data_IF_369145554627
#
_entry.id   IF_369145554627
#
_cell.length_a   1.000
_cell.length_b   1.000
_cell.length_c   1.000
_cell.angle_alpha   90.00
_cell.angle_beta   90.00
_cell.angle_gamma   90.00
#
_symmetry.space_group_name_H-M   'P 1'
#
loop_
_entity.id
_entity.type
_entity.pdbx_description
1 polymer ?
#
# COMPACT_ATOMS: atom_id res chain seq x y z
N UNK A 1 8.02 33.39 11.10
CA UNK A 1 7.22 32.68 9.82
C UNK A 1 6.38 32.06 9.52
N UNK A 2 4.84 32.95 10.04
CA UNK A 2 3.29 31.90 9.66
C UNK A 2 3.69 31.19 8.78
N UNK A 3 3.73 30.31 7.78
CA UNK A 3 3.16 29.82 7.01
C UNK A 3 1.87 29.45 6.34
N UNK A 4 1.44 30.65 5.69
CA UNK A 4 0.11 30.90 5.14
C UNK A 4 -0.17 29.63 4.64
N UNK A 5 -1.25 29.20 5.31
CA UNK A 5 -2.08 28.02 4.65
C UNK A 5 -2.57 28.38 3.38
N UNK A 6 -2.28 27.22 2.27
CA UNK A 6 -2.19 27.54 0.99
C UNK A 6 -3.40 25.82 1.19
N UNK A 7 -4.39 26.73 0.31
CA UNK A 7 -5.74 25.17 0.36
C UNK A 7 -5.07 24.44 -0.67
N UNK A 8 -5.44 23.45 -0.85
CA UNK A 8 -5.18 22.27 -2.18
C UNK A 8 -6.62 23.05 -3.22
N UNK A 9 -5.95 22.71 -4.62
CA UNK A 9 -7.49 22.76 -5.61
C UNK A 9 -7.98 21.89 -5.35
N UNK A 10 -9.17 22.28 -5.71
CA UNK A 10 -10.44 20.94 -5.81
C UNK A 10 -10.19 19.68 -6.68
N UNK A 11 -9.17 19.90 -7.80
CA UNK A 11 -8.75 18.56 -8.40
C UNK A 11 -7.20 17.78 -7.39
N UNK A 12 -7.02 18.53 -7.07
CA UNK A 12 -5.72 17.84 -5.93
C UNK A 12 -6.26 17.14 -4.82
N UNK A 13 -7.19 18.22 -4.15
CA UNK A 13 -8.21 17.02 -3.14
C UNK A 13 -8.66 15.96 -3.04
N UNK A 14 -9.37 16.29 -4.87
CA UNK A 14 -9.86 14.83 -5.46
C UNK A 14 -9.07 13.76 -5.56
N UNK A 15 -8.44 14.03 -6.09
CA UNK A 15 -6.60 13.40 -6.75
C UNK A 15 -6.53 12.34 -5.42
N UNK A 16 -6.09 13.40 -4.14
CA UNK A 16 -5.69 12.70 -2.94
C UNK A 16 -6.77 12.00 -2.26
N UNK A 17 -7.85 12.23 -2.12
CA UNK A 17 -9.09 11.80 -1.28
C UNK A 17 -10.14 10.43 -1.86
N UNK A 18 -9.93 10.43 -3.59
CA UNK A 18 -10.89 9.77 -4.05
C UNK A 18 -9.80 8.68 -5.11
N UNK A 19 -9.07 9.77 -5.37
CA UNK A 19 -8.46 8.72 -7.47
C UNK A 19 -7.14 7.95 -6.68
N UNK A 20 -6.18 8.43 -6.05
CA UNK A 20 -4.90 7.70 -4.98
C UNK A 20 -5.05 6.66 -3.98
N UNK A 21 -6.33 6.37 -3.11
CA UNK A 21 -6.82 5.30 -2.85
C UNK A 21 -7.50 4.41 -3.39
N UNK A 22 -8.57 4.34 -5.09
CA UNK A 22 -8.95 3.89 -5.51
C UNK A 22 -7.68 3.36 -6.54
N UNK A 23 -6.60 4.03 -7.43
CA UNK A 23 -5.71 3.21 -8.00
C UNK A 23 -5.21 2.72 -7.39
N UNK A 24 -4.46 3.10 -6.47
CA UNK A 24 -3.76 2.08 -5.39
C UNK A 24 -4.51 0.47 -4.80
N UNK A 25 -5.66 0.40 -4.55
CA UNK A 25 -6.28 -0.65 -4.40
C UNK A 25 -6.24 -1.98 -5.56
N UNK A 26 -6.26 -1.01 -6.92
CA UNK A 26 -6.09 -1.72 -8.23
C UNK A 26 -4.80 -3.19 -7.97
N UNK A 27 -3.84 -2.33 -7.32
CA UNK A 27 -2.42 -3.31 -6.75
C UNK A 27 -2.46 -4.74 -5.92
N UNK A 28 -3.93 -3.92 -5.52
CA UNK A 28 -4.24 -5.39 -4.29
C UNK A 28 -4.92 -6.45 -5.19
N UNK A 29 -6.27 -5.67 -5.81
CA UNK A 29 -7.33 -6.63 -6.63
C UNK A 29 -6.07 -7.82 -7.53
N UNK A 30 -5.16 -6.81 -8.03
CA UNK A 30 -3.87 -7.82 -8.77
C UNK A 30 -3.60 -8.53 -8.43
N UNK A 31 -3.14 -8.70 -7.13
CA UNK A 31 -2.05 -9.62 -6.33
C UNK A 31 -2.63 -10.55 -5.50
N UNK A 32 -4.21 -9.98 -5.18
CA UNK A 32 -4.89 -11.36 -4.49
C UNK A 32 -5.62 -12.54 -5.47
N UNK A 33 -5.75 -11.81 -7.12
CA UNK A 33 -6.65 -12.68 -7.74
C UNK A 33 -5.18 -13.52 -8.61
N UNK A 34 -4.55 -12.87 -8.84
CA UNK A 34 -3.15 -13.42 -9.37
C UNK A 34 -2.36 -14.77 -8.02
N UNK A 35 -2.71 -14.01 -6.41
CA UNK A 35 -2.40 -15.50 -5.85
C UNK A 35 -3.17 -16.17 -6.06
N UNK A 36 -4.58 -15.96 -5.79
CA UNK A 36 -5.62 -17.04 -5.85
C UNK A 36 -5.74 -17.62 -7.22
N UNK A 37 -5.22 -17.56 -8.34
CA UNK A 37 -5.42 -18.33 -9.42
C UNK A 37 -3.69 -19.28 -9.70
N UNK A 38 -2.91 -18.25 -9.68
CA UNK A 38 -1.11 -19.25 -9.06
C UNK A 38 -1.04 -20.39 -8.70
N UNK A 39 -1.64 -20.17 -6.86
CA UNK A 39 -1.58 -21.10 -6.01
C UNK A 39 -2.07 -21.81 -5.93
N UNK A 40 -3.76 -21.53 -5.98
CA UNK A 40 -4.59 -22.41 -5.48
C UNK A 40 -5.19 -22.69 -7.08
N UNK A 41 -5.36 -22.41 -8.26
CA UNK A 41 -5.89 -22.85 -9.40
C UNK A 41 -7.37 -21.71 -9.43
N UNK A 42 -8.21 -21.12 -8.51
CA UNK A 42 -8.80 -20.34 -8.79
C UNK A 42 -8.89 -19.20 -8.15
N UNK A 43 -10.02 -18.52 -8.83
CA UNK A 43 -10.37 -17.31 -8.57
C UNK A 43 -10.90 -16.87 -7.53
N UNK A 44 -11.08 -16.76 -6.07
CA UNK A 44 -12.09 -16.35 -5.16
C UNK A 44 -12.31 -15.08 -4.87
N UNK A 45 -13.46 -14.30 -4.96
CA UNK A 45 -13.59 -12.81 -4.57
C UNK A 45 -13.54 -12.21 -3.53
N UNK A 46 -13.76 -13.55 -2.15
CA UNK A 46 -13.85 -12.70 -1.21
C UNK A 46 -12.28 -12.19 -0.99
N UNK A 47 -11.13 -13.08 -0.97
CA UNK A 47 -9.78 -12.54 -0.44
C UNK A 47 -9.74 -11.36 -1.54
N UNK A 48 -9.81 -11.13 -2.59
CA UNK A 48 -9.91 -10.04 -3.31
C UNK A 48 -10.52 -9.04 -2.67
N UNK A 49 -11.65 -8.58 -2.42
CA UNK A 49 -12.26 -7.69 -1.91
C UNK A 49 -12.08 -7.79 -0.53
N UNK A 50 -11.65 -8.47 0.34
CA UNK A 50 -11.04 -8.13 1.87
C UNK A 50 -9.53 -6.97 1.49
N UNK A 51 -8.63 -7.78 0.65
CA UNK A 51 -7.66 -7.05 0.30
C UNK A 51 -8.07 -5.48 -0.08
N UNK A 52 -8.53 -5.50 -0.92
CA UNK A 52 -9.00 -3.98 -2.13
C UNK A 52 -9.92 -2.81 -0.93
N UNK A 53 -10.29 -3.89 -0.35
CA UNK A 53 -11.42 -2.94 0.87
C UNK A 53 -10.47 -2.40 1.65
N UNK A 54 -9.68 -3.29 2.59
CA UNK A 54 -8.58 -3.25 3.54
C UNK A 54 -7.55 -1.95 2.91
N UNK A 55 -7.41 -1.81 1.77
CA UNK A 55 -6.04 -0.75 1.19
C UNK A 55 -6.80 0.46 1.19
N UNK A 56 -8.09 0.53 0.66
CA UNK A 56 -9.18 1.72 0.00
C UNK A 56 -8.95 1.96 1.28
N UNK A 57 -9.30 1.68 2.23
CA UNK A 57 -9.87 1.88 3.99
C UNK A 57 -8.48 2.45 4.58
N UNK A 58 -7.64 1.61 4.81
CA UNK A 58 -5.79 2.20 5.07
C UNK A 58 -5.38 3.47 4.64
N UNK A 59 -5.67 3.58 2.97
CA UNK A 59 -5.22 4.40 2.84
C UNK A 59 -6.23 6.17 2.30
N UNK A 60 -7.34 5.40 2.15
CA UNK A 60 -8.01 6.53 2.52
C UNK A 60 -8.46 7.55 3.66
N UNK A 61 -8.34 6.48 4.71
CA UNK A 61 -8.54 6.84 6.15
C UNK A 61 -6.76 7.89 6.32
N UNK A 62 -5.62 7.36 6.10
CA UNK A 62 -4.34 8.59 6.37
C UNK A 62 -4.59 9.99 5.45
N UNK A 63 -4.81 9.38 4.10
CA UNK A 63 -5.52 10.98 3.99
C UNK A 63 -6.69 11.54 3.75
N UNK A 64 -7.70 11.46 4.37
CA UNK A 64 -8.68 11.88 4.95
C UNK A 64 -8.10 12.47 5.70
N UNK A 65 -7.78 11.61 7.25
CA UNK A 65 -7.33 12.43 8.16
C UNK A 65 -6.47 13.47 8.35
N UNK A 66 -5.19 13.58 6.99
CA UNK A 66 -3.84 14.88 7.15
C UNK A 66 -4.76 15.84 5.88
N UNK A 67 -5.88 15.41 5.18
CA UNK A 67 -6.53 16.83 5.02
C UNK A 67 -7.74 17.16 5.69
N UNK A 68 -7.81 16.72 7.10
CA UNK A 68 -8.70 17.26 7.76
C UNK A 68 -8.83 18.98 8.13
N UNK A 69 -7.25 19.44 8.10
CA UNK A 69 -7.52 21.36 8.04
C UNK A 69 -8.33 21.88 6.24
N UNK A 70 -7.98 21.14 5.81
CA UNK A 70 -9.36 21.33 4.25
C UNK A 70 -10.55 21.41 4.32
N UNK A 71 -11.10 20.38 4.91
CA UNK A 71 -12.22 20.14 5.71
C UNK A 71 -12.54 21.51 6.12
N UNK A 72 -12.20 21.64 7.74
CA UNK A 72 -12.50 22.99 8.36
C UNK A 72 -12.00 24.48 7.44
N UNK A 73 -10.85 24.40 6.68
CA UNK A 73 -10.93 25.68 5.85
C UNK A 73 -12.69 25.77 4.79
N UNK A 74 -12.94 24.26 4.02
CA UNK A 74 -14.23 24.58 2.99
C UNK A 74 -15.67 25.08 4.51
N UNK A 75 -15.61 24.33 5.16
CA UNK A 75 -16.71 24.58 6.25
C UNK A 75 -16.83 25.98 6.47
N UNK A 76 -15.42 26.78 6.84
CA UNK A 76 -15.64 27.94 7.25
C UNK A 76 -15.97 29.21 5.69
N UNK A 77 -15.61 28.71 4.57
CA UNK A 77 -15.34 29.41 3.66
C UNK A 77 -16.99 29.50 2.78
N UNK A 78 -17.37 28.52 3.15
CA UNK A 78 -18.75 27.98 2.37
C UNK A 78 -18.05 27.84 0.91
N UNK A 79 -17.13 26.52 0.63
CA UNK A 79 -16.64 26.00 -0.48
C UNK A 79 -17.69 24.91 -0.67
N UNK A 80 -18.58 24.59 -1.45
CA UNK A 80 -19.40 23.79 -1.63
C UNK A 80 -18.57 22.56 -2.46
N UNK A 81 -17.47 22.24 -3.05
CA UNK A 81 -17.24 21.70 -4.22
C UNK A 81 -16.23 20.76 -3.10
N UNK A 82 -15.75 21.37 -2.36
CA UNK A 82 -14.37 20.86 -1.70
C UNK A 82 -15.11 20.20 -0.82
N UNK A 83 -16.20 20.85 0.18
CA UNK A 83 -17.12 20.38 1.42
C UNK A 83 -17.83 18.97 0.09
N UNK A 84 -18.53 18.87 -0.74
CA UNK A 84 -18.49 17.43 -1.77
C UNK A 84 -17.37 16.61 -1.67
N UNK A 85 -16.36 16.83 -2.20
CA UNK A 85 -15.43 15.59 -2.35
C UNK A 85 -14.92 15.24 -1.07
N UNK A 86 -15.30 15.45 0.44
CA UNK A 86 -15.00 14.93 1.68
C UNK A 86 -16.07 14.00 1.47
N UNK A 87 -17.29 14.38 1.59
CA UNK A 87 -18.46 13.69 1.58
C UNK A 87 -18.00 12.69 0.57
N UNK A 88 -18.33 12.77 -0.83
CA UNK A 88 -17.77 11.03 -1.62
C UNK A 88 -16.98 10.31 -0.95
N UNK A 89 -15.60 11.13 -0.50
CA UNK A 89 -14.57 10.33 0.67
C UNK A 89 -15.04 9.37 1.53
N UNK A 90 -15.77 9.98 2.57
CA UNK A 90 -16.50 9.53 3.38
C UNK A 90 -17.78 8.03 3.23
N UNK A 91 -18.07 8.61 2.09
CA UNK A 91 -19.42 7.48 1.33
C UNK A 91 -18.37 6.36 0.82
N UNK A 92 -17.56 6.62 0.19
CA UNK A 92 -16.70 5.85 -0.24
C UNK A 92 -15.88 4.73 0.98
N UNK A 93 -15.14 5.76 2.04
CA UNK A 93 -15.21 4.47 3.02
C UNK A 93 -15.91 3.96 3.67
N UNK A 94 -17.27 4.13 4.19
CA UNK A 94 -18.17 3.78 4.85
C UNK A 94 -18.73 2.36 3.99
N UNK A 95 -18.95 2.65 2.46
CA UNK A 95 -19.15 1.81 1.53
C UNK A 95 -18.03 0.25 1.32
N UNK A 96 -16.82 0.51 1.44
CA UNK A 96 -15.51 -0.15 1.72
C UNK A 96 -15.14 -1.16 2.98
N UNK A 97 -16.09 -0.31 4.23
CA UNK A 97 -16.19 -0.75 4.98
C UNK A 97 -17.35 -1.87 5.21
N UNK A 98 -18.27 -1.79 4.89
CA UNK A 98 -19.74 -2.41 4.42
C UNK A 98 -19.17 -3.56 4.17
N UNK A 99 -18.44 -3.35 2.86
CA UNK A 99 -17.97 -4.67 1.89
C UNK A 99 -16.53 -5.51 2.30
N UNK A 100 -16.15 -4.54 3.49
CA UNK A 100 -15.28 -5.71 4.29
C UNK A 100 -15.44 -6.52 5.25
N UNK A 101 -16.69 -6.31 5.77
CA UNK A 101 -17.39 -7.05 6.66
C UNK A 101 -18.17 -7.65 6.33
N UNK A 102 -18.91 -7.56 4.99
CA UNK A 102 -19.85 -8.51 4.20
C UNK A 102 -18.55 -9.88 3.64
N UNK A 103 -17.44 -9.88 3.10
CA UNK A 103 -16.49 -10.18 3.03
C UNK A 103 -16.53 -10.99 4.09
N UNK A 104 -16.02 -10.76 5.43
CA UNK A 104 -15.39 -11.52 6.44
C UNK A 104 -16.61 -12.20 7.02
N UNK A 105 -17.72 -12.05 7.39
CA UNK A 105 -18.97 -12.31 7.61
C UNK A 105 -19.36 -13.79 6.59
N UNK A 106 -18.76 -14.21 5.44
CA UNK A 106 -18.57 -15.03 4.14
C UNK A 106 -17.32 -15.61 4.30
N UNK A 107 -16.59 -15.00 5.39
CA UNK A 107 -15.17 -15.83 5.18
C UNK A 107 -14.81 -16.68 6.69
N UNK A 108 -13.97 -17.67 6.82
CA UNK A 108 -13.49 -18.64 7.86
C UNK A 108 -13.14 -17.70 9.03
N UNK A 109 -13.03 -17.33 10.16
CA UNK A 109 -13.19 -17.13 11.52
C UNK A 109 -11.50 -16.68 11.62
N UNK A 110 -10.76 -17.72 10.83
CA UNK A 110 -9.08 -17.49 10.66
C UNK A 110 -8.87 -16.34 9.86
N UNK A 111 -9.89 -16.04 8.98
CA UNK A 111 -9.29 -14.86 7.51
C UNK A 111 -9.37 -13.53 8.68
N UNK A 112 -10.36 -13.20 9.65
CA UNK A 112 -11.03 -12.28 10.95
C UNK A 112 -9.64 -11.92 11.27
N UNK A 113 -8.76 -13.43 11.92
CA UNK A 113 -7.32 -12.61 12.74
C UNK A 113 -6.55 -12.11 11.80
N UNK A 114 -6.19 -13.44 10.09
CA UNK A 114 -5.47 -12.52 9.59
C UNK A 114 -5.30 -10.97 8.68
N UNK A 115 -6.64 -10.45 8.84
CA UNK A 115 -7.18 -9.04 8.91
C UNK A 115 -6.58 -8.45 9.90
N UNK A 116 -6.55 -8.81 11.28
CA UNK A 116 -6.22 -7.94 12.22
C UNK A 116 -4.92 -7.97 12.70
N UNK A 117 -4.45 -9.16 11.77
CA UNK A 117 -2.77 -9.32 12.60
C UNK A 117 -2.23 -8.26 11.19
N UNK A 118 -2.64 -7.86 10.08
CA UNK A 118 -1.91 -7.79 8.76
C UNK A 118 -2.30 -6.35 8.28
N UNK A 119 -3.66 -6.10 8.97
CA UNK A 119 -4.39 -4.60 7.94
C UNK A 119 -4.85 -4.00 9.14
N UNK A 120 -5.01 -4.64 10.82
CA UNK A 120 -5.23 -3.68 11.54
C UNK A 120 -3.94 -2.54 12.02
N UNK A 121 -2.98 -2.85 12.10
CA UNK A 121 -1.99 -2.06 12.28
C UNK A 121 -1.75 -0.96 11.34
N UNK A 122 -2.20 -1.10 10.18
CA UNK A 122 -2.24 -0.22 9.29
C UNK A 122 -3.75 1.07 8.99
N UNK A 123 -4.83 0.41 9.80
CA UNK A 123 -6.03 1.37 10.36
C UNK A 123 -5.39 1.99 11.47
N UNK A 124 -4.66 2.35 12.18
CA UNK A 124 -4.33 2.68 13.35
C UNK A 124 -3.36 3.65 13.37
N UNK A 125 -2.35 3.40 12.50
CA UNK A 125 -1.06 3.70 12.00
C UNK A 125 -0.88 5.39 12.52
N UNK A 126 -1.90 6.13 12.64
CA UNK A 126 -1.70 7.45 13.03
C UNK A 126 -2.69 7.59 14.13
N UNK A 127 -2.87 6.41 15.24
CA UNK A 127 -3.49 6.70 16.59
C UNK A 127 -2.33 6.63 17.30
N UNK A 128 -2.36 7.55 18.12
CA UNK A 128 -1.32 7.59 19.39
C UNK A 128 -1.57 6.61 20.21
N UNK A 129 -1.26 5.13 19.55
CA UNK A 129 -1.29 4.03 20.47
C UNK A 129 -0.83 3.66 21.81
N UNK A 130 0.23 4.49 22.09
CA UNK A 130 0.53 4.92 23.85
C UNK A 130 1.03 5.99 24.24
N UNK A 131 0.01 6.99 24.80
CA UNK A 131 0.46 8.15 25.70
C UNK A 131 0.68 7.73 27.07
N UNK A 132 2.24 7.75 26.98
CA UNK A 132 2.64 7.37 28.41
C UNK A 132 2.81 8.68 29.57
N UNK A 133 2.29 9.14 29.88
CA UNK A 133 2.16 10.01 31.07
C UNK A 133 1.47 11.26 31.09
N UNK A 134 0.42 11.66 31.94
CA UNK A 134 -0.01 12.60 32.56
C UNK A 134 -1.55 12.80 32.74
N UNK A 135 -1.96 12.50 33.81
CA UNK A 135 -3.46 13.14 34.18
C UNK A 135 -3.85 14.60 33.83
N UNK A 136 -4.99 14.58 33.26
CA UNK A 136 -5.52 16.52 33.00
C UNK A 136 -5.65 16.76 34.33
N UNK A 137 -4.49 17.79 34.11
CA UNK A 137 -4.53 18.85 34.99
C UNK A 137 -4.35 20.08 34.30
N UNK A 138 -5.92 20.95 34.38
CA UNK A 138 -5.91 22.00 33.14
C UNK A 138 -5.04 23.26 34.27
N UNK A 139 -4.07 23.97 33.45
CA UNK A 139 -3.99 25.29 33.32
C UNK A 139 -2.86 25.89 32.27
N UNK A 140 -3.40 26.87 31.41
CA UNK A 140 -2.69 27.57 30.53
C UNK A 140 -1.29 28.17 31.31
N UNK A 141 -0.71 28.02 30.36
CA UNK A 141 0.47 28.90 30.04
C UNK A 141 1.67 28.59 29.20
N UNK A 142 2.67 29.16 28.89
CA UNK A 142 3.11 28.71 27.58
C UNK A 142 4.47 28.87 27.83
N UNK A 143 5.61 27.47 27.51
CA UNK A 143 6.84 27.33 27.21
C UNK A 143 6.85 26.56 26.38
N UNK A 144 7.51 27.20 24.67
CA UNK A 144 8.37 26.86 24.44
C UNK A 144 10.10 26.46 24.76
N UNK A 145 10.22 25.08 24.33
CA UNK A 145 11.21 24.44 24.39
C UNK A 145 11.30 23.39 25.70
N UNK A 146 10.46 22.64 25.88
CA UNK A 146 9.61 21.17 26.14
C UNK A 146 10.05 20.22 25.18
N UNK A 147 11.06 19.03 25.03
CA UNK A 147 10.87 18.01 24.46
C UNK A 147 9.77 17.16 23.72
N UNK A 148 9.08 17.36 22.80
CA UNK A 148 7.66 16.91 22.62
C UNK A 148 7.35 15.64 22.78
N UNK A 149 6.23 15.43 23.75
CA UNK A 149 6.04 14.33 24.02
C UNK A 149 5.73 13.43 22.89
N UNK A 150 6.66 12.06 23.09
CA UNK A 150 6.98 11.16 22.52
C UNK A 150 5.97 10.23 22.15
N UNK A 151 4.38 11.00 21.42
CA UNK A 151 3.93 9.61 21.18
C UNK A 151 4.85 8.66 19.89
N UNK A 152 4.46 7.51 20.05
CA UNK A 152 4.57 6.55 19.33
C UNK A 152 3.86 5.95 18.37
N UNK A 153 4.04 6.97 16.82
CA UNK A 153 3.27 6.91 16.22
C UNK A 153 4.30 5.75 14.93
N UNK A 154 3.56 4.72 14.86
CA UNK A 154 4.28 3.75 13.70
C UNK A 154 5.30 4.39 13.00
N UNK A 155 4.40 4.85 12.07
CA UNK A 155 4.66 5.71 11.04
C UNK A 155 6.83 6.51 11.17
N UNK A 156 6.84 6.69 12.64
CA UNK A 156 7.83 7.76 13.18
C UNK A 156 8.86 6.50 13.49
N UNK A 157 8.69 4.91 13.24
CA UNK A 157 9.92 3.87 13.83
C UNK A 157 10.84 4.14 12.76
N UNK A 158 11.91 4.60 12.86
CA UNK A 158 13.08 4.32 11.69
C UNK A 158 13.20 3.79 10.73
N UNK A 159 12.81 3.82 9.29
CA UNK A 159 12.56 3.29 7.99
C UNK A 159 11.63 2.14 8.25
N UNK A 160 11.03 1.51 9.07
CA UNK A 160 10.34 0.75 9.27
C UNK A 160 8.88 0.93 8.69
N UNK A 161 8.36 2.22 8.43
CA UNK A 161 7.43 2.29 7.43
C UNK A 161 7.60 1.72 6.12
N UNK A 162 8.36 1.34 5.30
CA UNK A 162 8.42 0.92 3.95
C UNK A 162 8.43 -0.26 4.18
N UNK A 163 8.89 -1.29 5.05
CA UNK A 163 8.81 -2.41 5.33
C UNK A 163 7.39 -3.44 6.01
N UNK A 164 6.74 -2.03 7.31
CA UNK A 164 5.85 -2.50 7.11
C UNK A 164 5.14 -2.53 6.29
N UNK A 165 4.71 -1.62 6.00
CA UNK A 165 3.77 -1.93 3.88
C UNK A 165 3.89 -2.80 3.14
N UNK A 166 5.44 -3.20 3.27
CA UNK A 166 5.77 -4.47 2.53
C UNK A 166 4.74 -5.48 2.77
N UNK A 167 5.37 -5.42 4.33
CA UNK A 167 4.51 -6.80 4.98
C UNK A 167 3.37 -6.81 4.75
N UNK A 168 2.52 -6.26 4.88
CA UNK A 168 1.21 -5.81 5.22
C UNK A 168 0.83 -6.06 4.05
N UNK A 169 1.30 -5.47 2.69
CA UNK A 169 0.41 -5.62 1.37
C UNK A 169 1.16 -7.07 0.33
N UNK A 170 2.39 -7.37 1.04
CA UNK A 170 3.04 -9.02 0.76
C UNK A 170 2.60 -9.78 1.23
N UNK A 171 3.35 -10.29 2.67
CA UNK A 171 2.79 -11.08 3.29
C UNK A 171 1.25 -11.00 3.80
N UNK A 172 0.66 -10.20 4.02
CA UNK A 172 -0.90 -10.57 4.52
C UNK A 172 -2.11 -10.72 3.38
N UNK A 173 -1.75 -10.04 2.07
CA UNK A 173 -2.39 -10.43 1.69
C UNK A 173 -2.10 -11.89 1.09
N UNK A 174 -1.40 -12.25 1.19
CA UNK A 174 -0.77 -14.12 1.11
C UNK A 174 -1.68 -14.60 1.97
N UNK A 175 -1.69 -14.63 3.37
CA UNK A 175 -1.99 -14.73 4.60
C UNK A 175 -3.62 -14.75 4.37
N UNK A 176 -4.51 -13.91 3.91
CA UNK A 176 -6.09 -13.78 3.55
C UNK A 176 -6.23 -15.07 2.60
N UNK A 177 -5.21 -14.87 1.43
CA UNK A 177 -5.57 -15.63 0.72
C UNK A 177 -5.70 -17.02 1.06
N UNK A 178 -4.49 -17.65 1.62
CA UNK A 178 -4.32 -18.80 2.43
C UNK A 178 -5.32 -19.02 3.30
N UNK A 179 -5.95 -18.40 3.88
CA UNK A 179 -6.91 -18.24 5.10
C UNK A 179 -7.91 -18.91 4.26
N UNK A 180 -8.43 -18.69 3.28
CA UNK A 180 -9.86 -18.66 2.60
C UNK A 180 -9.45 -20.08 1.70
N UNK A 181 -8.53 -20.51 1.11
CA UNK A 181 -8.31 -21.16 0.05
C UNK A 181 -7.51 -22.04 0.07
N UNK A 182 -7.15 -22.57 1.14
CA UNK A 182 -6.08 -23.66 1.59
C UNK A 182 -6.63 -25.04 2.53
N UNK A 183 -7.84 -24.94 2.37
CA UNK A 183 -8.92 -25.66 3.09
C UNK A 183 -9.45 -26.66 2.26
N UNK A 184 -10.06 -25.78 1.12
CA UNK A 184 -10.79 -26.23 -0.12
C UNK A 184 -9.87 -27.12 -1.51
N UNK A 185 -9.02 -26.05 -1.26
CA UNK A 185 -8.09 -26.17 -2.79
C UNK A 185 -6.98 -26.76 -2.15
N UNK A 186 -6.12 -27.89 -2.57
CA UNK A 186 -4.38 -27.94 -2.37
C UNK A 186 -3.97 -27.25 -3.38
N UNK A 187 -2.68 -26.80 -2.62
CA UNK A 187 -1.53 -26.06 -3.49
C UNK A 187 -1.72 -26.32 -4.93
N UNK A 188 -1.62 -26.23 -6.19
CA UNK A 188 -1.61 -26.39 -7.58
C UNK A 188 -0.39 -27.82 -7.64
N UNK A 189 -0.78 -28.76 -7.95
CA UNK A 189 0.78 -29.72 -7.94
C UNK A 189 1.51 -28.97 -8.46
N UNK A 190 3.11 -29.49 -7.97
CA UNK A 190 4.44 -28.42 -8.56
C UNK A 190 5.31 -28.59 -9.54
N UNK A 191 4.05 -29.84 -10.39
CA UNK A 191 4.39 -30.53 -11.81
C UNK A 191 5.08 -29.21 -12.90
N UNK A 192 4.17 -28.40 -13.26
CA UNK A 192 4.64 -27.12 -13.89
C UNK A 192 4.58 -26.21 -13.57
N UNK A 193 4.57 -25.64 -12.38
CA UNK A 193 4.06 -24.27 -11.49
C UNK A 193 4.94 -23.33 -11.53
N UNK A 194 5.58 -22.15 -12.32
CA UNK A 194 6.83 -21.37 -12.25
C UNK A 194 6.65 -20.41 -10.95
N UNK A 195 5.39 -20.47 -10.09
CA UNK A 195 5.33 -19.91 -9.29
C UNK A 195 5.21 -20.81 -8.06
N UNK A 196 5.97 -20.78 -7.23
CA UNK A 196 5.80 -21.12 -5.57
C UNK A 196 5.46 -20.52 -5.03
N UNK A 197 4.80 -20.48 -3.82
CA UNK A 197 4.38 -19.63 -2.62
C UNK A 197 5.08 -18.52 -1.96
N UNK A 198 6.29 -19.09 -1.52
CA UNK A 198 7.41 -18.51 -1.17
C UNK A 198 8.02 -17.59 -1.92
N UNK A 199 8.13 -18.13 -3.34
CA UNK A 199 8.75 -16.90 -3.79
C UNK A 199 7.67 -16.15 -4.15
N UNK A 200 6.47 -15.68 -4.50
CA UNK A 200 4.86 -15.15 -4.46
C UNK A 200 5.51 -13.80 -3.49
N UNK A 201 5.57 -14.73 -2.12
CA UNK A 201 5.54 -14.01 -0.93
C UNK A 201 6.60 -12.90 -0.69
N UNK A 202 7.71 -13.65 -1.07
CA UNK A 202 8.79 -12.81 -1.35
C UNK A 202 9.34 -11.85 -1.74
N UNK A 203 9.09 -11.71 -3.00
CA UNK A 203 9.26 -10.83 -4.21
C UNK A 203 7.96 -10.19 -3.90
N UNK A 204 6.78 -10.16 -3.53
CA UNK A 204 5.36 -9.09 -3.44
C UNK A 204 5.79 -8.17 -2.31
N UNK A 205 6.49 -8.92 -1.14
CA UNK A 205 6.76 -8.14 0.29
C UNK A 205 7.86 -7.00 -0.74
N UNK A 206 9.18 -7.20 -1.04
CA UNK A 206 10.22 -6.53 -1.43
C UNK A 206 9.92 -5.64 -2.27
N UNK A 207 9.28 -6.04 -3.45
CA UNK A 207 8.55 -5.15 -4.69
C UNK A 207 7.79 -3.49 -3.60
N UNK A 208 6.54 -4.42 -2.66
CA UNK A 208 5.99 -3.31 -2.32
C UNK A 208 6.34 -2.22 -0.95
N UNK A 209 7.94 -2.96 -0.49
CA UNK A 209 8.73 -2.17 0.21
C UNK A 209 9.46 -0.94 -0.38
N UNK A 210 10.05 -1.86 -1.72
CA UNK A 210 10.63 -0.81 -2.59
C UNK A 210 9.67 0.51 -2.92
N UNK A 211 8.53 0.15 -3.58
CA UNK A 211 7.47 0.91 -3.69
C UNK A 211 7.50 1.82 -2.65
N UNK A 212 6.85 1.78 -1.28
CA UNK A 212 6.88 2.62 -0.60
C UNK A 212 7.82 3.10 -0.48
N UNK A 213 9.62 2.57 -0.34
CA UNK A 213 10.55 4.16 -0.30
C UNK A 213 10.43 4.91 -1.48
N UNK A 214 10.27 4.16 -2.60
CA UNK A 214 9.87 5.36 -4.05
C UNK A 214 8.75 6.42 -3.71
N UNK A 215 7.82 5.83 -2.70
CA UNK A 215 6.72 6.91 -2.51
C UNK A 215 7.46 7.79 -0.95
N UNK A 216 8.60 7.58 -0.22
CA UNK A 216 9.17 8.52 0.78
C UNK A 216 10.14 9.14 -0.31
N UNK A 217 10.79 8.84 -1.38
CA UNK A 217 11.82 9.82 -1.78
C UNK A 217 11.50 10.59 -2.71
N UNK A 218 9.85 10.19 -3.50
CA UNK A 218 8.98 11.42 -3.86
C UNK A 218 8.90 12.81 -2.55
N UNK A 219 8.49 12.40 -1.72
CA UNK A 219 8.23 13.20 -0.33
C UNK A 219 9.36 13.49 0.10
N UNK A 220 10.55 13.41 -0.06
CA UNK A 220 11.94 13.67 0.63
C UNK A 220 12.05 15.34 1.15
N UNK A 221 11.38 16.10 0.43
CA UNK A 221 11.98 17.41 0.91
C UNK A 221 11.08 17.91 1.79
N UNK A 222 9.86 17.44 1.97
CA UNK A 222 9.06 17.25 3.50
C UNK A 222 9.58 16.73 4.31
N UNK A 223 9.58 15.13 4.12
CA UNK A 223 10.22 14.34 5.26
C UNK A 223 11.35 14.78 6.03
N UNK A 224 12.34 15.40 5.04
CA UNK A 224 13.24 16.39 5.57
C UNK A 224 13.35 17.24 6.54
N UNK A 225 12.60 18.31 6.07
CA UNK A 225 11.79 19.56 6.92
C UNK A 225 11.19 19.11 8.44
N UNK A 226 10.55 18.41 8.21
CA UNK A 226 9.52 17.64 9.47
C UNK A 226 10.19 16.55 10.07
N UNK A 227 11.50 16.05 9.84
CA UNK A 227 12.19 15.42 10.22
C UNK A 227 11.50 13.42 10.57
N UNK A 228 10.96 13.17 9.66
CA UNK A 228 10.18 11.83 9.44
C UNK A 228 11.24 10.91 9.11
N UNK A 229 11.03 9.99 10.27
CA UNK A 229 12.86 8.88 9.74
C UNK A 229 12.53 7.93 8.77
N UNK A 230 12.15 8.33 7.62
CA UNK A 230 12.06 7.41 6.36
C UNK A 230 13.58 7.28 5.75
N UNK A 231 13.76 5.80 4.87
CA UNK A 231 14.78 5.48 4.23
C UNK A 231 15.48 6.42 3.84
N UNK A 232 14.82 7.18 2.58
CA UNK A 232 15.75 8.46 2.24
C UNK A 232 16.40 9.35 3.19
N UNK A 233 15.53 9.69 3.88
CA UNK A 233 16.27 10.73 5.28
C UNK A 233 16.92 10.09 5.86
N UNK A 234 16.84 9.03 6.58
CA UNK A 234 18.22 8.01 7.29
C UNK A 234 19.28 8.01 6.34
N UNK A 235 19.23 7.55 5.56
CA UNK A 235 20.71 7.76 4.18
C UNK A 235 21.41 9.41 4.08
N UNK A 236 20.33 9.92 4.12
CA UNK A 236 20.79 11.46 3.76
C UNK A 236 20.48 11.86 2.17
N UNK A 237 20.07 11.34 1.53
CA UNK A 237 20.41 11.13 0.13
C UNK A 237 19.69 10.19 -0.25
N UNK A 238 18.61 10.88 -1.75
CA UNK A 238 17.86 10.58 -2.77
C UNK A 238 18.47 9.45 -3.42
N UNK A 239 20.27 9.85 -4.05
CA UNK A 239 20.77 8.90 -5.08
C UNK A 239 21.65 7.75 -3.81
N UNK A 240 21.34 7.54 -2.78
CA UNK A 240 21.99 6.47 -1.44
C UNK A 240 20.51 5.73 -2.11
N UNK A 241 19.76 6.36 -1.44
CA UNK A 241 18.07 5.39 -1.86
C UNK A 241 17.85 4.55 -3.26
N UNK A 242 18.18 5.16 -4.05
CA UNK A 242 18.29 4.89 -5.56
C UNK A 242 19.39 3.42 -5.83
N UNK A 243 20.66 3.98 -5.18
CA UNK A 243 21.71 2.18 -5.33
C UNK A 243 20.67 1.64 -4.58
N UNK A 244 20.36 2.30 -3.42
CA UNK A 244 19.86 0.86 -2.55
C UNK A 244 18.78 -0.36 -3.18
N UNK A 245 17.84 0.48 -3.72
CA UNK A 245 16.78 -0.08 -4.42
C UNK A 245 17.14 -0.85 -5.53
N UNK A 246 18.09 -0.02 -6.47
CA UNK A 246 18.48 -0.99 -7.28
C UNK A 246 19.40 -2.22 -7.02
N UNK A 247 20.16 -2.21 -6.10
CA UNK A 247 20.61 -3.04 -5.42
C UNK A 247 19.42 -4.68 -4.78
N UNK A 248 18.93 -3.97 -4.19
CA UNK A 248 17.95 -5.16 -3.55
C UNK A 248 16.92 -5.58 -5.15
N UNK A 249 16.72 -4.85 -6.01
CA UNK A 249 15.98 -5.26 -7.16
C UNK A 249 16.77 -6.20 -8.20
N UNK A 250 18.13 -5.78 -8.56
CA UNK A 250 19.25 -6.59 -8.99
C UNK A 250 19.48 -8.07 -8.21
N UNK A 251 19.61 -8.09 -7.00
CA UNK A 251 19.48 -9.57 -5.83
C UNK A 251 18.29 -10.23 -6.38
N UNK A 252 17.16 -9.47 -6.28
CA UNK A 252 15.81 -10.08 -6.51
C UNK A 252 15.78 -11.04 -8.11
N UNK A 253 16.76 -10.20 -8.80
CA UNK A 253 16.63 -11.02 -10.13
C UNK A 253 17.27 -12.16 -10.16
N UNK A 254 18.45 -12.14 -9.62
CA UNK A 254 19.49 -12.97 -9.17
C UNK A 254 18.99 -13.85 -8.59
N UNK A 255 18.39 -13.99 -7.46
CA UNK A 255 17.94 -15.43 -6.94
C UNK A 255 16.24 -15.77 -7.22
N UNK A 256 16.13 -14.85 -8.43
CA UNK A 256 14.67 -14.98 -8.96
C UNK A 256 15.02 -15.79 -10.34
N UNK A 257 16.42 -15.76 -11.05
CA UNK A 257 16.47 -15.83 -12.12
C UNK A 257 16.01 -16.88 -13.13
N UNK A 258 15.54 -17.84 -12.36
CA UNK A 258 14.55 -18.91 -13.67
C UNK A 258 13.25 -18.53 -13.64
N UNK A 259 12.62 -17.66 -12.94
CA UNK A 259 11.23 -16.77 -12.89
C UNK A 259 11.06 -15.35 -13.73
N UNK A 260 10.83 -15.53 -14.75
CA UNK A 260 11.21 -14.77 -16.05
C UNK A 260 10.00 -13.48 -15.51
N UNK A 261 8.97 -13.55 -14.77
CA UNK A 261 7.87 -12.82 -14.54
C UNK A 261 8.40 -11.96 -13.42
N UNK A 262 9.27 -12.45 -12.42
CA UNK A 262 9.65 -11.82 -11.43
C UNK A 262 11.04 -11.17 -11.95
N UNK A 263 11.86 -11.40 -12.69
CA UNK A 263 12.93 -11.02 -13.46
C UNK A 263 12.32 -9.56 -14.58
N UNK A 264 11.57 -9.69 -15.13
CA UNK A 264 10.71 -8.54 -15.85
C UNK A 264 10.30 -7.49 -14.80
N UNK A 265 9.17 -7.88 -14.02
CA UNK A 265 9.67 -7.20 -12.49
C UNK A 265 10.47 -5.95 -12.24
N UNK A 266 11.23 -6.98 -12.16
CA UNK A 266 12.31 -6.33 -11.60
C UNK A 266 13.63 -5.06 -12.02
N UNK A 267 13.43 -6.06 -13.62
CA UNK A 267 13.86 -4.75 -14.07
C UNK A 267 13.03 -3.76 -14.42
N UNK A 268 11.83 -3.99 -14.94
CA UNK A 268 11.02 -2.55 -14.64
C UNK A 268 11.09 -1.78 -13.64
N UNK A 269 11.07 -2.33 -12.54
CA UNK A 269 11.39 -1.48 -11.01
C UNK A 269 12.58 -0.78 -11.02
N UNK A 270 13.32 -1.39 -11.40
CA UNK A 270 14.90 -0.79 -11.28
C UNK A 270 14.92 0.36 -12.46
N UNK A 271 14.34 0.11 -13.70
CA UNK A 271 14.16 1.37 -14.31
C UNK A 271 13.54 2.74 -13.97
N UNK A 272 12.03 2.21 -13.16
CA UNK A 272 11.77 3.34 -12.31
C UNK A 272 12.10 3.80 -10.96
N UNK A 273 13.14 3.42 -10.72
CA UNK A 273 13.87 3.71 -9.78
C UNK A 273 15.03 4.92 -9.89
N UNK A 274 15.00 5.18 -10.98
CA UNK A 274 15.86 6.00 -11.88
C UNK A 274 15.21 6.71 -12.92
N UNK A 275 14.44 6.21 -13.48
CA UNK A 275 13.34 7.47 -13.90
C UNK A 275 12.56 8.33 -13.36
N UNK A 276 12.49 8.10 -11.94
CA UNK A 276 11.60 8.79 -11.24
C UNK A 276 12.47 9.53 -9.94
N UNK A 277 11.80 10.71 -9.39
CA UNK A 277 12.88 11.02 -8.64
C UNK A 277 12.01 12.48 -7.80
N UNK A 278 12.16 13.07 -7.15
CA UNK A 278 11.61 14.15 -5.93
C UNK A 278 10.37 15.04 -7.17
N UNK A 279 11.27 15.63 -8.58
CA UNK A 279 10.47 16.85 -9.38
C UNK A 279 10.10 15.80 -10.41
N UNK A 280 9.35 14.38 -10.51
CA UNK A 280 8.27 13.50 -11.05
C UNK A 280 6.99 13.79 -11.14
N UNK A 281 5.69 14.32 -11.37
CA UNK A 281 4.39 13.96 -10.84
C UNK A 281 4.29 12.72 -10.08
N UNK A 282 3.22 12.97 -9.41
CA UNK A 282 2.67 12.46 -8.33
C UNK A 282 1.83 10.93 -8.98
N UNK A 283 1.32 11.52 -10.21
CA UNK A 283 0.58 10.55 -11.15
C UNK A 283 1.90 9.23 -11.85
N UNK A 284 2.92 9.35 -11.91
CA UNK A 284 3.98 8.95 -12.51
C UNK A 284 4.30 7.88 -11.42
N UNK A 285 4.37 8.06 -10.42
CA UNK A 285 4.86 7.27 -9.17
C UNK A 285 3.55 5.91 -9.30
N UNK A 286 2.79 6.12 -9.55
CA UNK A 286 1.67 4.75 -9.41
C UNK A 286 2.01 3.64 -10.53
N UNK A 287 3.29 3.96 -11.57
CA UNK A 287 3.51 3.38 -12.21
C UNK A 287 4.61 2.07 -11.70
N UNK A 288 5.32 2.83 -10.71
CA UNK A 288 6.06 2.37 -9.86
C UNK A 288 4.96 0.54 -8.75
N UNK A 289 4.13 1.42 -8.03
CA UNK A 289 3.01 0.47 -8.03
C UNK A 289 2.15 -0.59 -8.64
N UNK A 290 1.80 -0.03 -9.78
CA UNK A 290 1.64 -1.16 -10.86
C UNK A 290 2.45 -2.14 -11.44
N UNK A 291 3.80 -2.35 -11.06
CA UNK A 291 5.07 -3.26 -11.51
C UNK A 291 4.45 -4.77 -11.57
N UNK A 292 3.57 -5.01 -9.96
CA UNK A 292 2.73 -6.04 -9.96
C UNK A 292 1.63 -6.59 -10.62
N UNK A 293 0.93 -5.93 -10.93
CA UNK A 293 -0.19 -5.72 -11.91
C UNK A 293 0.01 -6.17 -13.61
N UNK A 294 0.85 -5.56 -13.68
CA UNK A 294 1.64 -5.73 -15.02
C UNK A 294 2.49 -6.90 -15.27
N UNK A 295 2.88 -7.56 -14.32
CA UNK A 295 3.05 -9.10 -13.78
C UNK A 295 2.19 -10.02 -13.97
N UNK A 296 0.91 -9.55 -13.14
CA UNK A 296 -0.14 -10.27 -12.95
C UNK A 296 -1.04 -10.62 -14.50
N UNK A 297 -1.14 -9.71 -15.29
CA UNK A 297 -1.59 -9.25 -16.37
C UNK A 297 -1.04 -10.28 -17.65
N UNK A 298 0.73 -10.39 -17.63
CA UNK A 298 1.44 -10.82 -18.37
C UNK A 298 1.21 -12.32 -18.13
N UNK A 299 1.11 -12.74 -17.14
CA UNK A 299 1.06 -14.05 -16.70
C UNK A 299 -0.67 -14.94 -16.98
N UNK A 300 -1.72 -13.72 -17.19
CA UNK A 300 -2.71 -14.08 -16.96
C UNK A 300 -2.87 -14.05 -18.85
N UNK A 301 -2.37 -13.48 -19.71
CA UNK A 301 -2.02 -13.34 -20.89
C UNK A 301 -1.49 -14.68 -21.53
N UNK A 302 -0.61 -15.07 -20.80
CA UNK A 302 0.02 -16.45 -21.09
C UNK A 302 -1.02 -17.78 -20.80
N UNK A 303 -0.94 -17.64 -19.58
CA UNK A 303 -2.04 -18.75 -19.17
C UNK A 303 -3.54 -19.01 -20.23
N UNK A 304 -3.80 -17.97 -20.73
CA UNK A 304 -5.14 -17.73 -21.30
C UNK A 304 -4.91 -18.11 -22.93
N UNK A 305 -3.69 -18.10 -23.55
CA UNK A 305 -3.03 -18.55 -24.78
C UNK A 305 -2.82 -19.73 -24.67
N UNK A 306 -2.46 -20.65 -23.71
CA UNK A 306 -2.27 -21.96 -23.17
C UNK A 306 -3.66 -22.51 -23.43
N UNK A 307 -4.55 -22.11 -22.82
CA UNK A 307 -5.74 -22.87 -22.06
C UNK A 307 -6.23 -22.63 -24.04
N UNK A 308 -6.12 -21.62 -24.95
CA UNK A 308 -6.91 -21.45 -26.04
C UNK A 308 -6.50 -22.46 -26.86
N UNK A 309 -4.60 -22.92 -26.81
CA UNK A 309 -4.11 -23.38 -27.63
C UNK A 309 -4.87 -25.22 -27.24
N UNK A 310 -4.78 -25.41 -26.02
CA UNK A 310 -5.07 -26.97 -25.70
C UNK A 310 -6.62 -27.27 -26.24
N UNK A 311 -7.64 -25.73 -26.13
CA UNK A 311 -8.79 -26.47 -26.54
C UNK A 311 -8.84 -26.48 -27.95
N UNK A 312 -7.92 -25.77 -28.76
CA UNK A 312 -8.23 -26.04 -30.53
C UNK A 312 -7.52 -27.15 -30.94
N UNK A 313 -6.78 -27.54 -29.72
CA UNK A 313 -6.14 -29.39 -30.05
C UNK A 313 -7.14 -30.45 -29.90
N UNK A 314 -7.82 -30.06 -28.94
CA UNK A 314 -9.20 -31.15 -28.91
C UNK A 314 -10.09 -31.29 -29.95
#
# INVERSE_FOLDING_TARGET
MVTQFAPLTATKLRDELLTHPLMLSIGSLSLSTFMSRSIYGIVDWRPVLICVASDILAIGMDHYFDQAPMLSYALKTGDSEMAAIFRQAKALLFTNAGLLLFALALSPPSTWLMVMIFFGPAFVWDFKLFVFGGKQQKKAEENKDSPGKKALTIKRIPGMKAILIGVIRGCGTFAIVNSILARSFPAASASFNIWNPTQIIVWSTINRACHAVMADVRDFHEDWEKQVPTIPVLLRSVFRTKMLLTGVHLLTTFLYYYNPYIVFASLYATVLVWALDENSPRGLYRLSFHSQTLTALLYGAVEMMKWYNSYQAM
#
